data_IF_551013291026
#
_entry.id   IF_551013291026
#
_cell.length_a   1.000
_cell.length_b   1.000
_cell.length_c   1.000
_cell.angle_alpha   90.00
_cell.angle_beta   90.00
_cell.angle_gamma   90.00
#
_symmetry.space_group_name_H-M   'P 1'
#
loop_
_entity.id
_entity.type
_entity.pdbx_description
1 polymer ?
#
# COMPACT_ATOMS: atom_id res chain seq x y z
N UNK A 1 21.99 12.46 4.44
CA UNK A 1 21.29 12.27 5.03
C UNK A 1 19.91 11.70 5.11
N UNK A 2 19.74 11.39 6.51
CA UNK A 2 18.55 10.14 7.14
C UNK A 2 17.25 11.26 7.54
N UNK A 3 16.71 11.32 6.62
CA UNK A 3 15.11 12.38 6.96
C UNK A 3 13.82 11.55 7.32
N UNK A 4 14.20 10.07 7.92
CA UNK A 4 12.76 9.00 8.20
C UNK A 4 13.54 7.73 8.88
N UNK A 5 12.84 7.51 9.42
CA UNK A 5 12.97 6.54 10.46
C UNK A 5 11.78 5.24 10.77
N UNK A 6 12.36 4.00 10.39
CA UNK A 6 11.37 2.96 10.28
C UNK A 6 11.33 1.96 11.82
N UNK A 7 10.09 1.72 12.21
CA UNK A 7 9.87 1.40 14.03
C UNK A 7 9.03 0.37 14.08
N UNK A 8 8.98 -0.46 14.54
CA UNK A 8 7.69 -1.55 15.17
C UNK A 8 7.56 -1.22 16.77
N UNK A 9 5.63 -1.21 16.40
CA UNK A 9 5.24 -1.47 18.26
C UNK A 9 3.89 -2.21 17.56
N UNK A 10 2.98 -2.52 19.02
CA UNK A 10 2.10 -3.40 18.64
C UNK A 10 1.27 -3.24 19.93
N UNK A 11 1.27 -1.79 20.50
CA UNK A 11 0.58 -1.12 21.52
C UNK A 11 0.60 0.27 21.43
N UNK A 12 -0.58 0.75 21.70
CA UNK A 12 -0.27 2.22 21.92
C UNK A 12 0.21 2.93 22.84
N UNK A 13 0.65 2.37 24.08
CA UNK A 13 1.63 2.54 25.04
C UNK A 13 3.46 2.33 24.51
N UNK A 14 3.67 1.34 23.40
CA UNK A 14 4.89 1.14 22.62
C UNK A 14 4.87 2.01 21.73
N UNK A 15 4.10 2.62 21.07
CA UNK A 15 3.81 3.80 20.19
C UNK A 15 3.82 5.15 20.86
N UNK A 16 3.42 5.41 21.87
CA UNK A 16 3.82 6.36 22.75
C UNK A 16 5.57 6.78 23.12
N UNK A 17 6.50 5.43 23.91
CA UNK A 17 7.64 5.34 24.48
C UNK A 17 8.25 5.08 23.34
N UNK A 18 7.99 4.58 21.95
CA UNK A 18 9.38 5.16 20.98
C UNK A 18 8.92 6.92 20.38
N UNK A 19 7.82 6.88 19.96
CA UNK A 19 7.82 8.25 19.81
C UNK A 19 8.58 9.41 20.38
N UNK A 20 8.32 9.45 21.13
CA UNK A 20 8.83 10.33 22.58
C UNK A 20 10.22 10.11 22.37
N UNK A 21 10.73 9.22 22.25
CA UNK A 21 12.67 8.86 21.63
C UNK A 21 13.18 9.79 20.66
N UNK A 22 12.44 9.93 19.46
CA UNK A 22 12.91 10.07 18.14
C UNK A 22 12.67 11.78 18.00
N UNK A 23 13.53 12.18 17.50
CA UNK A 23 13.98 13.47 17.25
C UNK A 23 12.41 14.09 15.65
N UNK A 24 12.38 15.27 16.48
CA UNK A 24 11.04 15.50 15.77
C UNK A 24 11.24 16.02 14.02
N UNK A 25 12.56 16.10 13.73
CA UNK A 25 13.44 16.64 12.76
C UNK A 25 13.06 15.06 11.91
N UNK A 26 12.92 14.13 12.18
CA UNK A 26 12.74 12.89 11.60
C UNK A 26 11.35 12.40 11.27
N UNK A 27 10.76 12.04 10.38
CA UNK A 27 9.65 10.96 9.88
C UNK A 27 9.09 9.69 10.27
N UNK A 28 8.54 9.44 11.36
CA UNK A 28 8.65 8.21 11.99
C UNK A 28 7.60 7.83 10.77
N UNK A 29 8.06 5.97 10.70
CA UNK A 29 6.60 5.16 9.76
C UNK A 29 6.93 4.46 11.30
N UNK A 30 5.77 3.68 11.73
CA UNK A 30 5.59 3.09 12.63
C UNK A 30 4.61 1.43 11.79
N UNK A 31 5.41 0.14 11.65
CA UNK A 31 5.31 -0.92 11.53
C UNK A 31 4.06 -1.16 12.35
N UNK A 32 3.09 -1.76 12.48
CA UNK A 32 2.17 -1.95 13.04
C UNK A 32 1.14 -3.63 12.72
N UNK A 33 0.87 -4.10 13.46
CA UNK A 33 -0.08 -5.29 13.81
C UNK A 33 -1.10 -4.94 12.36
N UNK A 34 -1.86 -6.14 11.76
CA UNK A 34 -3.09 -4.97 10.92
C UNK A 34 -4.28 -5.78 11.26
N UNK A 35 -3.91 -7.26 12.16
CA UNK A 35 -4.88 -7.92 12.99
C UNK A 35 -4.46 -8.11 14.18
N UNK A 36 -5.35 -8.20 15.36
CA UNK A 36 -6.95 -7.44 14.99
C UNK A 36 -6.66 -5.59 14.87
N UNK A 37 -8.39 -5.30 14.53
CA UNK A 37 -8.51 -3.88 13.71
C UNK A 37 -7.83 -2.73 14.52
N UNK A 38 -6.75 -2.52 14.01
CA UNK A 38 -5.37 -1.30 14.47
C UNK A 38 -5.68 -0.07 14.90
N UNK A 39 -7.62 0.58 14.66
CA UNK A 39 -7.81 1.79 15.20
C UNK A 39 -6.88 2.25 15.95
N UNK A 40 -6.73 2.12 17.28
CA UNK A 40 -6.19 2.63 18.41
C UNK A 40 -4.97 2.99 18.25
N UNK A 41 -4.20 1.96 17.25
CA UNK A 41 -2.72 1.69 17.17
C UNK A 41 -2.56 2.97 15.84
N UNK A 42 -3.44 3.35 15.01
CA UNK A 42 -3.34 4.33 13.51
C UNK A 42 -3.67 5.91 14.74
N UNK A 43 -4.57 6.19 15.28
CA UNK A 43 -4.87 7.26 16.23
C UNK A 43 -3.63 7.24 17.40
N UNK A 44 -3.08 6.35 17.83
CA UNK A 44 -1.77 6.90 18.86
C UNK A 44 -0.78 7.57 17.63
N UNK A 45 -0.43 7.26 16.80
CA UNK A 45 0.30 7.24 15.56
C UNK A 45 0.03 8.74 15.13
N UNK A 46 -1.02 9.28 14.42
CA UNK A 46 -1.66 10.16 14.20
C UNK A 46 -1.30 11.53 15.35
N UNK A 47 -2.22 11.23 16.14
CA UNK A 47 -1.71 12.08 17.42
C UNK A 47 -0.20 12.41 17.71
N UNK A 48 0.66 11.60 17.21
CA UNK A 48 2.19 11.81 17.67
C UNK A 48 3.12 12.23 16.70
N UNK A 49 2.22 12.38 15.25
CA UNK A 49 2.98 12.79 13.75
C UNK A 49 3.64 11.91 13.00
N UNK A 50 3.81 10.85 13.30
CA UNK A 50 4.12 9.52 12.95
C UNK A 50 3.21 9.41 11.48
N UNK A 51 3.67 8.12 10.78
CA UNK A 51 3.11 7.63 10.10
C UNK A 51 3.10 5.87 10.17
N UNK A 52 2.08 5.36 9.30
CA UNK A 52 1.34 4.09 9.66
C UNK A 52 2.53 3.46 8.45
N UNK A 53 2.97 2.16 9.22
CA UNK A 53 3.76 1.30 8.19
C UNK A 53 2.85 0.04 8.41
N UNK A 54 1.87 -0.82 7.25
CA UNK A 54 1.38 -2.26 7.34
C UNK A 54 2.66 -3.11 6.13
N UNK A 55 2.38 -4.67 6.92
CA UNK A 55 2.87 -5.70 6.07
C UNK A 55 2.07 -6.06 4.88
N UNK A 56 1.90 -6.47 3.82
CA UNK A 56 1.14 -7.11 3.25
C UNK A 56 1.69 -8.33 2.62
N UNK A 57 2.80 -8.88 3.14
CA UNK A 57 3.23 -10.32 2.69
C UNK A 57 4.04 -10.80 3.54
N UNK A 58 5.01 -12.17 3.08
CA UNK A 58 6.40 -12.55 3.55
C UNK A 58 6.83 -13.69 2.07
N UNK A 59 7.23 -14.50 2.92
CA UNK A 59 8.17 -15.87 2.36
C UNK A 59 6.91 -16.87 2.85
N UNK A 60 6.29 -16.99 3.59
CA UNK A 60 5.00 -18.08 3.36
C UNK A 60 3.47 -17.23 3.46
N UNK A 61 2.37 -18.10 2.81
CA UNK A 61 1.00 -18.10 2.82
C UNK A 61 0.62 -17.40 4.16
N UNK A 62 0.76 -17.67 5.05
CA UNK A 62 0.31 -16.60 6.32
C UNK A 62 0.79 -15.35 6.67
N UNK A 63 1.63 -15.15 6.06
CA UNK A 63 2.49 -13.54 6.54
C UNK A 63 1.52 -12.58 5.38
N UNK A 64 0.55 -12.74 4.90
CA UNK A 64 -0.27 -12.28 4.08
C UNK A 64 -1.19 -11.67 4.60
N UNK A 65 -1.66 -10.90 5.08
CA UNK A 65 -3.02 -10.20 5.41
C UNK A 65 -4.33 -10.84 4.77
N UNK A 66 -5.47 -10.93 5.24
CA UNK A 66 -6.48 -10.79 4.43
C UNK A 66 -7.35 -9.79 3.62
N UNK A 67 -7.74 -9.60 2.78
CA UNK A 67 -8.51 -8.09 1.46
C UNK A 67 -9.04 -7.27 2.74
N UNK A 68 -9.70 -8.09 3.87
CA UNK A 68 -10.35 -7.61 4.42
C UNK A 68 -9.63 -6.71 5.92
N UNK A 69 -8.96 -7.28 5.83
CA UNK A 69 -7.78 -6.62 6.84
C UNK A 69 -7.22 -5.49 6.54
N UNK A 70 -6.76 -5.34 5.11
CA UNK A 70 -5.98 -4.26 4.22
C UNK A 70 -7.17 -3.45 4.39
N UNK A 71 -8.00 -3.70 3.58
CA UNK A 71 -9.18 -2.69 3.56
C UNK A 71 -9.52 -1.87 4.90
N UNK A 72 -9.73 -2.73 5.48
CA UNK A 72 -9.74 -2.01 6.82
C UNK A 72 -8.54 -0.89 7.28
N UNK A 73 -7.58 -1.88 7.26
CA UNK A 73 -6.45 -0.75 7.65
C UNK A 73 -6.14 0.73 6.73
N UNK A 74 -6.54 0.54 5.72
CA UNK A 74 -6.51 1.47 4.62
C UNK A 74 -7.59 2.71 5.04
N UNK A 75 -8.86 1.98 5.01
CA UNK A 75 -10.47 2.94 5.31
C UNK A 75 -9.65 3.32 6.91
N UNK A 76 -9.23 3.08 7.85
CA UNK A 76 -8.78 3.49 9.15
C UNK A 76 -7.99 4.58 8.67
N UNK A 77 -6.66 4.56 8.30
CA UNK A 77 -5.70 5.35 7.36
C UNK A 77 -6.39 6.41 6.88
N UNK A 78 -7.48 6.46 6.14
CA UNK A 78 -8.16 7.41 5.37
C UNK A 78 -8.97 8.37 6.34
N UNK A 79 -9.50 7.78 7.26
CA UNK A 79 -10.68 8.45 8.46
C UNK A 79 -9.70 9.17 9.37
N UNK A 80 -8.65 8.71 9.40
CA UNK A 80 -7.61 9.47 10.23
C UNK A 80 -6.57 10.68 9.57
N UNK A 81 -6.76 10.54 8.48
CA UNK A 81 -6.01 11.34 7.60
C UNK A 81 -4.76 10.95 7.79
N UNK A 82 -4.11 9.97 7.71
CA UNK A 82 -2.84 9.80 8.67
C UNK A 82 -2.20 8.89 7.23
N UNK A 83 -1.38 9.59 6.70
CA UNK A 83 -0.03 8.72 5.90
C UNK A 83 -0.13 7.21 6.33
N UNK A 84 0.40 6.47 5.17
CA UNK A 84 1.32 5.18 5.45
C UNK A 84 2.34 4.82 4.19
N UNK A 85 3.19 3.64 4.68
CA UNK A 85 3.22 3.16 3.41
C UNK A 85 3.05 1.21 3.34
N UNK A 86 3.16 0.69 2.18
CA UNK A 86 3.37 -0.69 2.47
C UNK A 86 4.42 -1.70 2.27
N UNK A 87 4.22 -2.54 2.70
CA UNK A 87 5.55 -3.39 2.60
C UNK A 87 5.58 -4.50 2.21
N UNK A 88 6.61 -5.60 1.82
CA UNK A 88 6.57 -7.15 1.33
C UNK A 88 5.52 -7.33 0.60
N UNK A 89 5.65 -8.05 -0.23
CA UNK A 89 4.47 -8.86 -1.89
C UNK A 89 4.19 -7.83 -2.42
N UNK A 90 4.71 -6.55 -2.54
CA UNK A 90 4.14 -5.56 -3.86
C UNK A 90 5.12 -5.59 -4.64
N UNK A 91 5.04 -6.46 -5.45
CA UNK A 91 6.34 -6.39 -6.56
C UNK A 91 5.93 -6.22 -7.47
N UNK A 92 4.50 -6.48 -7.96
CA UNK A 92 3.66 -6.76 -8.67
C UNK A 92 2.46 -5.60 -9.18
N UNK A 93 2.04 -5.12 -10.39
CA UNK A 93 0.99 -3.97 -10.29
C UNK A 93 -0.44 -4.17 -9.80
N UNK A 94 -0.64 -5.74 -10.35
CA UNK A 94 -1.88 -6.07 -10.10
C UNK A 94 -1.90 -7.47 -8.97
N UNK A 95 -3.25 -8.02 -8.41
CA UNK A 95 -3.08 -8.79 -7.58
C UNK A 95 -2.96 -10.22 -8.93
N UNK A 96 -1.84 -11.13 -8.11
CA UNK A 96 -2.26 -12.57 -8.74
C UNK A 96 -1.65 -13.82 -7.65
N UNK A 97 -1.53 -15.06 -8.15
CA UNK A 97 -0.44 -16.03 -7.58
C UNK A 97 0.96 -16.00 -8.33
N UNK A 98 2.19 -15.88 -7.06
CA UNK A 98 3.34 -15.14 -7.68
C UNK A 98 4.33 -16.50 -6.66
N UNK A 99 5.62 -16.89 -7.04
CA UNK A 99 6.33 -17.02 -5.96
C UNK A 99 7.03 -16.38 -4.89
N UNK A 100 6.28 -16.64 -3.70
CA UNK A 100 6.97 -16.17 -2.38
C UNK A 100 8.50 -15.60 -2.25
N UNK A 101 9.11 -16.40 -3.14
CA UNK A 101 10.11 -16.06 -3.15
C UNK A 101 11.61 -16.59 -4.69
N UNK A 102 12.23 -16.31 -4.84
CA UNK A 102 13.45 -16.15 -6.05
C UNK A 102 13.54 -17.73 -6.45
N UNK A 103 13.25 -18.46 -5.53
CA UNK A 103 13.93 -19.63 -5.89
C UNK A 103 13.07 -20.49 -6.33
N UNK A 104 13.43 -21.44 -7.30
CA UNK A 104 12.70 -22.17 -8.38
C UNK A 104 11.29 -23.13 -7.52
N UNK A 105 11.82 -23.68 -6.89
CA UNK A 105 10.81 -24.40 -5.75
C UNK A 105 9.87 -23.74 -4.74
N UNK A 106 10.13 -22.26 -5.11
CA UNK A 106 9.70 -22.27 -3.82
C UNK A 106 7.66 -21.98 -3.70
N UNK A 107 7.36 -22.25 -2.97
CA UNK A 107 5.92 -22.09 -2.57
C UNK A 107 5.72 -20.55 -3.41
N UNK A 108 4.11 -21.05 -4.11
CA UNK A 108 3.77 -19.94 -4.38
C UNK A 108 2.54 -19.27 -3.14
N UNK A 109 1.97 -18.02 -3.71
CA UNK A 109 0.66 -17.00 -2.91
C UNK A 109 0.31 -16.29 -3.76
N UNK A 110 -0.99 -15.66 -3.34
CA UNK A 110 -1.67 -14.68 -3.66
C UNK A 110 -0.83 -13.62 -3.17
N UNK A 111 -0.34 -12.63 -4.04
CA UNK A 111 0.06 -11.84 -3.93
C UNK A 111 -0.93 -10.49 -4.34
N UNK A 112 -0.93 -9.01 -3.22
CA UNK A 112 -1.47 -8.00 -3.88
C UNK A 112 -0.84 -7.30 -4.69
N UNK A 113 -1.98 -6.04 -5.82
CA UNK A 113 -1.04 -5.90 -6.02
C UNK A 113 -0.55 -4.24 -5.78
N UNK A 114 0.64 -3.45 -5.76
CA UNK A 114 0.72 -2.30 -5.69
C UNK A 114 -0.53 -1.07 -6.34
N UNK A 115 -0.59 -1.37 -7.79
CA UNK A 115 -1.72 -0.42 -8.23
C UNK A 115 -3.25 -0.89 -7.60
N UNK A 116 -3.26 -2.07 -7.35
CA UNK A 116 -4.57 -2.16 -6.68
C UNK A 116 -4.65 -1.36 -5.40
N UNK A 117 -3.35 -1.31 -4.54
CA UNK A 117 -3.16 -0.65 -3.08
C UNK A 117 -3.40 0.98 -3.29
N UNK A 118 -3.00 1.58 -4.20
CA UNK A 118 -2.66 2.85 -4.95
C UNK A 118 -4.53 3.61 -4.97
N UNK A 119 -4.49 2.47 -6.05
CA UNK A 119 -6.27 2.81 -6.44
C UNK A 119 -7.32 2.69 -5.27
N UNK A 120 -7.45 1.73 -4.85
CA UNK A 120 -8.14 1.40 -4.03
C UNK A 120 -8.24 2.50 -2.38
N UNK A 121 -6.56 3.07 -2.30
CA UNK A 121 -6.53 4.06 -1.18
C UNK A 121 -7.30 5.22 -2.05
N UNK A 122 -7.51 5.68 -3.16
CA UNK A 122 -7.87 6.65 -3.49
C UNK A 122 -9.15 6.76 -3.82
N UNK A 123 -9.79 5.58 -4.36
CA UNK A 123 -11.11 5.10 -4.28
C UNK A 123 -12.00 5.47 -2.33
N UNK A 124 -11.06 4.80 -1.45
CA UNK A 124 -11.60 5.05 0.13
C UNK A 124 -11.83 6.42 0.22
N UNK A 125 -10.69 6.92 -0.17
CA UNK A 125 -10.67 8.25 0.39
C UNK A 125 -12.11 9.62 -0.26
N UNK A 126 -12.43 8.80 -1.42
CA UNK A 126 -13.29 9.84 -1.83
C UNK A 126 -15.18 9.13 -1.66
N UNK A 127 -14.60 8.02 -0.72
CA UNK A 127 -15.95 7.35 -0.39
C UNK A 127 -16.37 6.09 -0.96
N UNK A 128 -15.30 5.60 -1.44
CA UNK A 128 -16.17 4.10 -1.76
C UNK A 128 -16.12 3.30 -0.75
N UNK A 129 -16.85 2.61 -0.72
CA UNK A 129 -17.47 1.59 0.23
C UNK A 129 -16.18 0.57 0.38
N UNK A 130 -16.06 -0.29 1.53
CA UNK A 130 -15.33 -1.29 1.89
C UNK A 130 -15.59 -2.50 1.03
N UNK A 131 -16.39 -2.98 0.60
CA UNK A 131 -16.68 -3.83 -0.28
C UNK A 131 -15.82 -3.94 -1.67
N UNK A 132 -16.62 -2.45 -2.01
CA UNK A 132 -15.85 -2.58 -3.64
C UNK A 132 -14.63 -2.05 -3.60
N UNK A 133 -13.84 -1.70 -2.13
CA UNK A 133 -12.29 -1.63 -2.27
C UNK A 133 -12.06 -2.76 -2.32
N UNK A 134 -12.71 -3.82 -1.24
CA UNK A 134 -12.16 -5.44 -1.43
C UNK A 134 -11.90 -5.90 -2.86
N UNK A 135 -12.67 -5.87 -3.56
CA UNK A 135 -12.94 -6.07 -5.04
C UNK A 135 -11.66 -5.62 -6.04
N UNK A 136 -11.56 -4.32 -5.63
CA UNK A 136 -10.41 -3.65 -6.41
C UNK A 136 -9.31 -4.37 -6.01
N UNK A 137 -8.85 -4.53 -4.56
CA UNK A 137 -7.49 -5.04 -4.40
C UNK A 137 -7.37 -6.55 -4.67
N UNK A 138 -8.71 -7.19 -5.10
CA UNK A 138 -8.88 -8.55 -5.60
C UNK A 138 -8.85 -8.71 -7.00
N UNK A 139 -8.98 -7.30 -7.96
CA UNK A 139 -8.70 -7.33 -9.64
C UNK A 139 -7.13 -7.74 -10.06
N UNK A 140 -7.23 -8.65 -10.58
CA UNK A 140 -5.73 -9.27 -11.40
C UNK A 140 -5.77 -8.89 -12.98
N UNK A 141 -7.24 -8.42 -13.82
CA UNK A 141 -7.24 -8.09 -15.24
C UNK A 141 -6.33 -6.62 -15.31
N UNK A 142 -5.42 -6.37 -15.57
CA UNK A 142 -5.37 -5.45 -16.64
C UNK A 142 -6.23 -4.13 -16.93
N UNK A 143 -7.47 -4.94 -17.71
CA UNK A 143 -8.00 -5.19 -19.14
C UNK A 143 -9.47 -3.75 -17.67
N UNK A 144 -9.61 -4.37 -16.76
CA UNK A 144 -11.01 -3.77 -15.82
C UNK A 144 -10.44 -2.00 -15.11
N UNK A 145 -9.07 -1.72 -15.61
CA UNK A 145 -8.28 -0.57 -15.17
C UNK A 145 -8.35 0.98 -16.47
N UNK A 146 -8.93 1.76 -16.09
CA UNK A 146 -8.79 2.56 -17.73
C UNK A 146 -7.82 3.93 -17.20
N UNK A 147 -7.24 4.64 -17.79
CA UNK A 147 -6.19 5.73 -17.38
C UNK A 147 -6.34 7.00 -18.73
N UNK A 148 -6.32 7.89 -18.10
CA UNK A 148 -7.03 9.06 -19.06
C UNK A 148 -6.35 10.60 -18.44
N UNK A 149 -5.90 11.46 -19.09
CA UNK A 149 -5.32 12.77 -18.50
C UNK A 149 -6.06 13.44 -17.02
N UNK A 150 -7.27 12.76 -17.20
CA UNK A 150 -7.96 13.74 -16.27
C UNK A 150 -8.45 12.30 -14.51
N UNK A 151 -7.46 11.31 -14.83
CA UNK A 151 -7.48 10.11 -13.76
C UNK A 151 -7.58 8.82 -14.23
N UNK A 152 -8.50 7.99 -13.40
CA UNK A 152 -8.14 6.61 -13.38
C UNK A 152 -9.68 6.14 -13.33
N UNK A 153 -10.39 5.04 -13.68
CA UNK A 153 -11.40 4.48 -14.12
C UNK A 153 -11.33 2.92 -13.61
N UNK A 154 -12.25 2.15 -12.30
CA UNK A 154 -12.48 1.07 -12.51
C UNK A 154 -13.86 0.32 -12.39
N UNK A 155 -14.21 -0.55 -13.07
CA UNK A 155 -15.94 -0.88 -12.84
C UNK A 155 -16.80 0.63 -12.91
N UNK A 156 -17.15 1.75 -13.01
CA UNK A 156 -17.86 2.45 -13.44
C UNK A 156 -17.38 3.68 -12.14
N UNK A 157 -16.57 3.00 -11.04
CA UNK A 157 -15.99 4.15 -10.24
C UNK A 157 -14.58 5.08 -11.21
N UNK A 158 -14.55 6.45 -10.48
CA UNK A 158 -13.73 7.15 -11.21
C UNK A 158 -13.33 8.22 -10.00
N UNK A 159 -11.47 8.08 -10.10
CA UNK A 159 -11.02 9.28 -9.29
C UNK A 159 -10.62 9.83 -10.64
N UNK A 160 -10.19 11.18 -9.97
CA UNK A 160 -9.27 12.47 -10.24
C UNK A 160 -8.35 12.30 -10.51
N UNK A 161 -7.32 13.49 -11.22
CA UNK A 161 -5.72 13.27 -10.81
C UNK A 161 -5.92 13.86 -9.95
N UNK A 162 -6.58 14.89 -9.59
CA UNK A 162 -6.20 15.53 -8.21
C UNK A 162 -6.61 14.49 -6.95
N UNK A 163 -7.59 13.53 -6.95
CA UNK A 163 -7.68 12.46 -5.99
C UNK A 163 -6.58 11.91 -5.69
N UNK A 164 -5.94 12.04 -7.17
CA UNK A 164 -5.17 10.49 -7.08
C UNK A 164 -3.96 11.28 -6.45
N UNK A 165 -3.96 12.52 -6.51
CA UNK A 165 -2.59 13.21 -5.73
C UNK A 165 -3.02 13.30 -4.58
N UNK A 166 -4.42 13.63 -4.20
CA UNK A 166 -4.30 13.81 -2.78
C UNK A 166 -4.13 12.81 -1.36
N UNK A 167 -4.37 11.42 -2.36
CA UNK A 167 -3.61 10.26 -1.93
C UNK A 167 -2.62 9.45 -1.88
N UNK A 168 -1.42 10.04 -2.86
CA UNK A 168 -0.18 9.97 -2.85
C UNK A 168 -0.12 10.57 -1.97
N UNK A 169 -0.23 12.16 -1.35
CA UNK A 169 0.26 12.89 0.03
C UNK A 169 -0.15 12.38 0.92
N UNK A 170 -1.66 12.10 1.51
CA UNK A 170 -2.16 12.26 2.76
C UNK A 170 -2.38 10.96 2.84
N UNK A 171 -2.46 9.62 2.22
CA UNK A 171 -3.19 8.49 2.10
C UNK A 171 -1.60 7.32 2.13
N UNK A 172 -1.67 6.61 0.60
CA UNK A 172 -0.77 5.82 0.51
C UNK A 172 1.02 6.43 -0.11
N UNK A 173 2.07 6.15 0.54
CA UNK A 173 3.06 7.68 0.31
C UNK A 173 4.28 6.61 -0.84
N UNK A 174 4.28 5.22 -0.35
CA UNK A 174 5.39 4.59 -0.82
C UNK A 174 4.62 3.26 -0.63
N UNK A 175 5.85 2.26 -1.51
CA UNK A 175 5.50 0.93 -1.16
C UNK A 175 6.64 0.49 -1.09
N UNK A 176 7.38 -0.80 -0.68
CA UNK A 176 8.27 -0.91 -0.18
C UNK A 176 8.82 -2.59 -1.58
N UNK A 177 9.51 -2.86 -2.64
CA UNK A 177 9.84 -3.68 -3.79
C UNK A 177 11.46 -3.93 -3.23
N UNK A 178 11.69 -5.39 -3.16
CA UNK A 178 13.17 -5.79 -3.65
C UNK A 178 13.85 -5.41 -4.48
N UNK A 179 13.22 -4.86 -5.21
CA UNK A 179 13.64 -4.93 -7.02
C UNK A 179 13.26 -3.36 -6.95
N UNK A 180 14.05 -2.66 -7.75
CA UNK A 180 13.47 -1.00 -8.41
C UNK A 180 13.07 -1.41 -9.52
N UNK A 181 13.40 -2.56 -10.70
CA UNK A 181 13.16 -3.16 -11.95
C UNK A 181 12.10 -3.50 -12.33
N UNK A 182 11.90 -4.28 -11.29
CA UNK A 182 10.87 -5.37 -11.34
C UNK A 182 9.25 -5.14 -11.39
N UNK A 183 9.22 -3.97 -10.89
CA UNK A 183 7.61 -3.13 -10.97
C UNK A 183 7.68 -2.23 -11.97
N UNK A 184 8.54 -1.78 -12.77
CA UNK A 184 8.65 -0.62 -14.02
C UNK A 184 8.32 -1.93 -14.97
N UNK A 185 9.16 -3.05 -15.33
CA UNK A 185 8.99 -4.15 -16.22
C UNK A 185 7.50 -4.50 -16.00
N UNK A 186 7.13 -4.93 -14.95
CA UNK A 186 5.67 -5.42 -15.03
C UNK A 186 4.53 -4.40 -14.87
N UNK A 187 5.02 -2.85 -15.53
CA UNK A 187 4.25 -2.17 -15.46
C UNK A 187 4.14 -1.73 -16.92
N UNK A 188 4.91 -2.02 -17.84
CA UNK A 188 5.67 -1.98 -19.02
C UNK A 188 4.81 -3.79 -19.77
N UNK A 189 5.01 -4.52 -18.80
CA UNK A 189 4.32 -5.94 -19.68
C UNK A 189 2.89 -5.55 -19.10
N UNK A 190 1.87 -4.60 -18.49
CA UNK A 190 0.56 -4.61 -18.51
C UNK A 190 0.34 -3.44 -19.86
N UNK A 191 1.36 -2.69 -20.61
CA UNK A 191 1.35 -1.74 -21.30
C UNK A 191 0.58 0.05 -20.52
N UNK A 192 0.90 -0.10 -19.39
CA UNK A 192 0.79 0.92 -18.62
C UNK A 192 2.04 2.09 -18.31
N UNK A 193 3.03 1.35 -18.77
CA UNK A 193 4.40 2.13 -19.23
C UNK A 193 4.79 2.03 -20.56
N UNK A 194 5.44 2.42 -21.57
CA UNK A 194 5.97 2.71 -22.45
C UNK A 194 7.10 1.66 -21.99
N UNK A 195 7.54 0.28 -22.57
CA UNK A 195 8.50 0.01 -22.56
C UNK A 195 9.99 1.20 -22.77
N UNK A 196 10.97 0.95 -22.38
CA UNK A 196 12.14 2.13 -22.46
C UNK A 196 12.60 1.73 -23.44
N UNK A 197 12.89 2.67 -24.67
CA UNK A 197 13.49 2.44 -25.70
C UNK A 197 15.05 2.50 -25.31
N UNK A 198 15.62 1.68 -25.97
CA UNK A 198 17.20 1.62 -25.78
C UNK A 198 17.71 3.29 -26.04
N UNK A 199 17.63 4.10 -25.21
CA UNK A 199 19.01 5.06 -25.97
C UNK A 199 19.94 4.64 -26.80
N UNK A 200 19.90 4.80 -27.97
CA UNK A 200 21.01 4.42 -29.31
C UNK A 200 20.91 6.01 -29.51
#
# INVERSE_FOLDING_TARGET
VADTLELKASSVRGIEDIMHRIPRSLQAYVEIPIDPDPRDLLVAIAKLGGRAKVRTGGITREAFPTTSDLVRFVRRCAEADLPFKATAGLHHPLRAEFRLTYAPDSPTGTMFGFLNLFLATAFLRVGMEETEAGRLLEEGSPNAFRFDDAGANWEGHRVSLKELGEARRFGVVSFGSCSFSEPIGALEAIHLLRSGAQHT
#
